data_IF_385917168248
#
_entry.id   IF_385917168248
#
_cell.length_a   1.000
_cell.length_b   1.000
_cell.length_c   1.000
_cell.angle_alpha   90.00
_cell.angle_beta   90.00
_cell.angle_gamma   90.00
#
_symmetry.space_group_name_H-M   'P 1'
#
loop_
_entity.id
_entity.type
_entity.pdbx_description
1 polymer ?
#
# COMPACT_ATOMS: atom_id res chain seq x y z
N UNK A 1 27.23 -26.09 8.18
CA UNK A 1 27.00 -25.14 7.06
C UNK A 1 25.21 -25.17 6.97
N UNK A 2 24.60 -23.74 7.21
CA UNK A 2 23.31 -23.49 7.47
C UNK A 2 22.86 -24.03 5.59
N UNK A 3 22.03 -24.22 5.66
CA UNK A 3 20.56 -24.94 4.40
C UNK A 3 20.66 -23.49 3.85
N UNK A 4 21.03 -23.47 2.60
CA UNK A 4 20.84 -22.13 1.79
C UNK A 4 18.95 -21.93 2.20
N UNK A 5 18.45 -20.41 2.38
CA UNK A 5 17.36 -20.21 2.61
C UNK A 5 16.29 -20.74 1.68
N UNK A 6 15.80 -21.62 1.60
CA UNK A 6 14.67 -21.85 0.44
C UNK A 6 13.56 -20.72 0.17
N UNK A 7 13.87 -19.58 -0.72
CA UNK A 7 13.28 -18.51 -0.96
C UNK A 7 12.00 -18.74 -1.71
N UNK A 8 11.62 -19.87 -2.09
CA UNK A 8 10.50 -20.27 -2.95
C UNK A 8 9.53 -20.69 -1.87
N UNK A 9 9.60 -21.18 -0.86
CA UNK A 9 9.14 -21.30 0.44
C UNK A 9 8.91 -20.55 1.22
N UNK A 10 9.58 -19.25 1.31
CA UNK A 10 10.16 -18.38 2.26
C UNK A 10 8.69 -17.53 1.76
N UNK A 11 8.37 -17.26 0.14
CA UNK A 11 7.81 -16.75 -0.43
C UNK A 11 6.15 -17.04 -0.22
N UNK A 12 5.79 -18.89 -0.51
CA UNK A 12 4.63 -18.95 -0.16
C UNK A 12 4.03 -19.24 1.51
N UNK A 13 5.15 -18.73 2.26
CA UNK A 13 4.65 -18.57 3.44
C UNK A 13 4.23 -17.09 3.55
N UNK A 14 4.60 -16.31 3.09
CA UNK A 14 4.57 -15.02 3.25
C UNK A 14 3.35 -14.60 2.74
N UNK A 15 3.13 -15.08 1.19
CA UNK A 15 1.92 -15.00 0.73
C UNK A 15 0.60 -15.80 1.43
N UNK A 16 1.25 -17.15 2.08
CA UNK A 16 -0.53 -17.80 2.85
C UNK A 16 -0.41 -16.54 4.05
N UNK A 17 0.12 -15.92 4.41
CA UNK A 17 0.25 -14.93 5.77
C UNK A 17 -0.31 -13.62 5.58
N UNK A 18 0.09 -13.23 3.98
CA UNK A 18 -0.99 -11.98 3.45
C UNK A 18 -2.27 -12.70 3.71
N UNK A 19 -2.36 -13.51 2.82
CA UNK A 19 -3.93 -14.00 2.94
C UNK A 19 -4.67 -14.54 3.94
N UNK A 20 -3.99 -14.74 5.43
CA UNK A 20 -4.81 -15.30 6.48
C UNK A 20 -4.90 -13.93 7.11
N UNK A 21 -4.10 -13.07 7.09
CA UNK A 21 -4.21 -11.61 7.68
C UNK A 21 -5.48 -11.10 6.76
N UNK A 22 -5.66 -10.90 5.94
CA UNK A 22 -6.65 -10.04 5.22
C UNK A 22 -7.87 -11.19 5.07
N UNK A 23 -8.25 -12.53 5.12
CA UNK A 23 -9.45 -12.86 5.69
C UNK A 23 -9.68 -12.90 7.02
N UNK A 24 -8.74 -12.89 8.09
CA UNK A 24 -9.08 -13.31 9.34
C UNK A 24 -8.95 -11.90 10.18
N UNK A 25 -8.19 -10.87 9.76
CA UNK A 25 -7.26 -9.96 10.95
C UNK A 25 -5.96 -10.69 11.18
N UNK A 26 -5.52 -9.02 11.84
CA UNK A 26 -4.37 -8.92 12.81
C UNK A 26 -4.49 -10.38 14.31
N UNK A 27 -5.36 -10.35 14.85
CA UNK A 27 -5.80 -10.49 15.67
C UNK A 27 -6.05 -12.15 15.82
N UNK A 28 -6.73 -13.05 15.39
CA UNK A 28 -7.27 -14.45 15.09
C UNK A 28 -5.21 -15.15 14.04
N UNK A 29 -5.33 -14.26 13.51
CA UNK A 29 -3.79 -14.67 12.70
C UNK A 29 -2.72 -15.16 13.67
N UNK A 30 -2.06 -16.46 13.10
CA UNK A 30 -1.09 -17.51 14.12
C UNK A 30 0.29 -17.73 13.00
N UNK A 31 1.59 -17.95 13.57
CA UNK A 31 1.77 -19.02 12.91
C UNK A 31 1.48 -19.98 12.70
N UNK A 32 0.60 -20.88 13.24
CA UNK A 32 0.34 -22.16 12.65
C UNK A 32 -0.83 -22.10 12.15
N UNK A 33 -2.06 -21.01 11.63
CA UNK A 33 -2.85 -20.94 11.20
C UNK A 33 -2.41 -20.66 9.32
N UNK A 34 -0.89 -19.94 9.43
CA UNK A 34 -0.34 -19.67 8.04
C UNK A 34 0.37 -20.51 8.31
N UNK A 35 0.98 -21.52 8.43
CA UNK A 35 1.75 -22.96 8.45
C UNK A 35 0.45 -24.00 7.69
N UNK A 36 -0.36 -23.96 8.24
CA UNK A 36 -1.84 -24.79 7.71
C UNK A 36 -2.25 -24.01 6.48
N UNK A 37 -2.55 -22.71 6.67
CA UNK A 37 -3.02 -21.94 5.16
C UNK A 37 -1.86 -22.88 3.68
N UNK A 38 -0.67 -22.59 3.82
CA UNK A 38 0.87 -22.73 3.16
C UNK A 38 0.79 -23.93 3.04
N UNK A 39 0.22 -25.17 3.92
CA UNK A 39 0.73 -26.06 3.59
C UNK A 39 2.00 -26.64 3.80
N UNK A 40 1.99 -26.55 4.79
CA UNK A 40 3.66 -26.75 5.14
C UNK A 40 3.48 -27.21 6.42
N UNK A 41 4.65 -27.74 6.94
CA UNK A 41 5.09 -28.27 8.44
C UNK A 41 5.25 -26.97 9.43
N UNK A 42 4.43 -27.09 10.64
CA UNK A 42 4.62 -25.87 11.28
C UNK A 42 6.02 -25.42 11.96
N UNK A 43 6.79 -26.29 12.03
CA UNK A 43 8.52 -25.98 12.17
C UNK A 43 9.19 -25.48 11.25
N UNK A 44 8.53 -25.05 9.76
CA UNK A 44 8.98 -24.63 8.72
C UNK A 44 8.72 -22.79 8.73
N UNK A 45 7.76 -22.69 9.48
CA UNK A 45 7.49 -21.57 9.82
C UNK A 45 8.07 -20.71 10.58
N UNK A 46 8.18 -21.61 12.49
CA UNK A 46 8.49 -21.15 13.02
C UNK A 46 10.07 -21.28 13.31
N UNK A 47 11.09 -21.61 12.24
CA UNK A 47 12.32 -21.47 12.11
C UNK A 47 12.41 -20.12 11.61
N UNK A 48 11.55 -19.54 10.54
CA UNK A 48 11.61 -18.38 10.08
C UNK A 48 10.98 -16.95 10.55
N UNK A 49 9.96 -17.31 11.40
CA UNK A 49 9.22 -16.28 12.08
C UNK A 49 8.95 -16.43 13.46
N UNK A 50 9.34 -15.71 14.47
CA UNK A 50 9.59 -15.76 16.25
C UNK A 50 8.18 -15.34 16.46
N UNK A 51 7.15 -14.79 16.14
CA UNK A 51 5.78 -14.15 16.31
C UNK A 51 5.30 -13.88 15.03
N UNK A 52 4.18 -13.25 15.62
CA UNK A 52 3.20 -12.49 14.18
C UNK A 52 3.72 -11.62 13.58
N UNK A 53 4.54 -10.66 14.61
CA UNK A 53 4.51 -9.08 14.17
C UNK A 53 5.81 -9.17 13.21
N UNK A 54 6.93 -9.98 13.40
CA UNK A 54 8.01 -10.39 12.55
C UNK A 54 6.98 -10.77 11.78
N UNK A 55 6.01 -11.65 11.17
CA UNK A 55 5.25 -11.85 10.02
C UNK A 55 4.87 -10.96 9.30
N UNK A 56 4.27 -10.08 10.22
CA UNK A 56 3.41 -8.88 9.44
C UNK A 56 4.70 -7.89 8.54
N UNK A 57 6.13 -7.65 9.63
CA UNK A 57 7.16 -6.83 9.00
C UNK A 57 7.38 -7.54 7.63
N UNK A 58 7.01 -9.01 7.49
CA UNK A 58 7.38 -9.21 6.08
C UNK A 58 6.35 -9.64 5.14
N UNK A 59 5.07 -9.66 5.37
CA UNK A 59 3.99 -9.04 4.65
C UNK A 59 4.04 -7.49 3.89
N UNK A 60 4.59 -6.53 4.88
CA UNK A 60 4.50 -5.40 4.66
C UNK A 60 5.67 -5.31 3.61
N UNK A 61 6.99 -5.75 3.69
CA UNK A 61 8.16 -5.40 2.88
C UNK A 61 7.56 -6.62 1.68
N UNK A 62 7.31 -7.71 1.48
CA UNK A 62 6.65 -8.31 0.64
C UNK A 62 5.93 -7.41 -0.61
N UNK A 63 4.69 -6.72 0.23
CA UNK A 63 3.89 -5.85 -0.24
C UNK A 63 4.26 -4.52 -1.32
N UNK A 64 5.61 -4.10 -0.27
CA UNK A 64 5.95 -3.31 -1.07
C UNK A 64 7.11 -3.41 -1.89
N UNK A 65 7.43 -4.70 -2.20
CA UNK A 65 8.04 -4.73 -3.07
C UNK A 65 8.01 -5.45 -4.59
N UNK A 66 6.42 -6.24 -4.27
CA UNK A 66 5.42 -6.40 -5.48
C UNK A 66 5.07 -5.08 -6.21
N UNK A 67 4.87 -3.66 -5.20
CA UNK A 67 4.31 -3.01 -5.20
C UNK A 67 5.69 -2.09 -6.62
N UNK A 68 6.85 -2.15 -6.07
CA UNK A 68 7.98 -1.40 -6.56
C UNK A 68 8.17 -1.79 -7.87
N UNK A 69 8.05 -3.41 -8.26
CA UNK A 69 8.62 -4.06 -9.13
C UNK A 69 7.72 -3.70 -10.62
N UNK A 70 6.28 -3.51 -10.07
CA UNK A 70 5.30 -3.19 -11.17
C UNK A 70 5.44 -2.08 -11.58
N UNK A 71 5.78 -0.59 -10.84
CA UNK A 71 5.18 0.78 -10.85
C UNK A 71 6.62 1.20 -11.82
N UNK A 72 6.01 2.34 -13.03
CA UNK A 72 7.22 2.76 -13.64
C UNK A 72 6.82 4.31 -13.52
N UNK A 73 8.24 5.05 -12.97
CA UNK A 73 7.45 6.19 -12.48
C UNK A 73 7.50 6.92 -13.63
N UNK A 74 7.10 7.73 -14.97
CA UNK A 74 6.18 8.62 -15.56
C UNK A 74 6.84 9.68 -15.63
N UNK A 75 7.72 9.99 -16.47
CA UNK A 75 8.07 11.54 -16.80
C UNK A 75 8.09 11.66 -18.18
N UNK A 76 7.14 12.61 -18.38
CA UNK A 76 6.73 13.27 -20.36
C UNK A 76 7.18 14.68 -20.02
N UNK A 77 6.71 15.44 -20.97
CA UNK A 77 6.77 16.73 -21.01
C UNK A 77 5.36 17.53 -20.72
N UNK A 78 4.55 16.71 -20.27
CA UNK A 78 3.14 17.34 -19.50
C UNK A 78 3.04 16.41 -17.91
N UNK A 79 3.74 17.72 -17.54
CA UNK A 79 3.07 17.27 -15.52
C UNK A 79 2.02 16.65 -15.26
N UNK A 80 0.88 16.94 -16.00
CA UNK A 80 -0.19 17.29 -15.46
C UNK A 80 -0.83 15.34 -16.34
N UNK A 81 -0.24 15.20 -17.11
CA UNK A 81 -0.81 13.51 -17.34
C UNK A 81 0.45 12.99 -16.48
N UNK A 82 1.37 13.16 -16.20
CA UNK A 82 2.07 12.45 -15.66
C UNK A 82 1.54 11.84 -14.04
N UNK A 83 1.37 13.21 -13.38
CA UNK A 83 -0.06 13.19 -12.17
C UNK A 83 -1.17 12.31 -12.08
N UNK A 84 -1.40 12.43 -13.37
CA UNK A 84 -2.94 11.73 -13.25
C UNK A 84 -2.59 10.18 -13.24
N UNK A 85 -1.45 9.93 -13.92
CA UNK A 85 -0.98 8.61 -14.47
C UNK A 85 -0.38 8.18 -13.00
N UNK A 86 -0.04 8.63 -12.51
CA UNK A 86 0.57 8.52 -10.65
C UNK A 86 -0.26 8.27 -9.88
N UNK A 87 -1.79 8.94 -9.79
CA UNK A 87 -3.13 8.54 -9.52
C UNK A 87 -4.25 7.72 -9.39
N UNK A 88 -3.87 7.41 -10.94
CA UNK A 88 -4.61 6.12 -11.64
C UNK A 88 -3.17 5.39 -11.17
N UNK A 89 -2.30 5.07 -10.66
CA UNK A 89 -1.63 3.68 -10.61
C UNK A 89 -1.89 3.34 -8.58
N UNK A 90 -2.19 4.57 -8.47
CA UNK A 90 -2.60 3.98 -7.05
C UNK A 90 -4.14 3.73 -6.74
N UNK A 91 -5.05 4.11 -8.26
CA UNK A 91 -6.37 3.90 -8.27
C UNK A 91 -6.36 2.24 -8.40
N UNK A 92 -5.61 2.12 -9.28
CA UNK A 92 -5.32 0.30 -10.04
C UNK A 92 -5.18 -0.61 -8.85
N UNK A 93 -3.48 -0.38 -7.57
CA UNK A 93 -2.98 -1.10 -6.86
C UNK A 93 -4.28 -0.72 -5.46
N UNK A 94 -5.04 0.39 -5.18
CA UNK A 94 -5.94 0.17 -4.34
C UNK A 94 -7.33 -0.82 -4.53
N UNK A 95 -7.81 -0.64 -5.73
CA UNK A 95 -8.51 -1.60 -6.36
C UNK A 95 -8.74 -2.71 -5.70
N UNK A 96 -8.00 -3.39 -5.45
CA UNK A 96 -6.60 -4.64 -4.73
C UNK A 96 -7.54 -4.80 -3.70
N UNK A 97 -8.42 -5.87 -2.87
CA UNK A 97 -9.37 -6.22 -1.47
C UNK A 97 -8.20 -5.99 -0.80
N UNK A 98 -6.53 -6.49 -0.75
CA UNK A 98 -5.69 -6.61 -0.31
C UNK A 98 -4.58 -5.36 0.06
N UNK A 99 -5.32 -4.07 -0.49
CA UNK A 99 -4.61 -2.80 -0.24
C UNK A 99 -4.72 -2.15 1.11
N UNK A 100 -6.37 -2.43 1.45
CA UNK A 100 -6.53 -1.96 2.78
C UNK A 100 -6.59 -2.58 4.06
N UNK A 101 -6.14 -3.74 3.89
CA UNK A 101 -6.66 -4.42 5.76
C UNK A 101 -5.27 -4.49 6.34
N UNK A 102 -4.15 -3.67 5.78
CA UNK A 102 -2.97 -3.10 6.68
C UNK A 102 -3.26 -1.83 6.93
N UNK A 103 -3.44 -1.17 6.26
CA UNK A 103 -3.43 0.30 6.43
C UNK A 103 -4.72 0.44 7.54
N UNK A 104 -5.66 -0.09 7.58
CA UNK A 104 -7.07 -0.13 8.34
C UNK A 104 -6.96 -0.57 10.02
N UNK A 105 -6.01 -1.70 9.98
CA UNK A 105 -5.26 -1.86 11.07
C UNK A 105 -4.59 -0.72 12.27
N UNK A 106 -3.86 0.31 11.08
CA UNK A 106 -3.62 1.39 11.80
C UNK A 106 -4.45 2.54 12.15
N UNK A 107 -5.43 2.29 12.11
CA UNK A 107 -6.54 3.39 12.95
C UNK A 107 -7.83 2.89 13.80
N UNK A 108 -7.21 1.06 13.72
CA UNK A 108 -8.33 0.95 15.09
C UNK A 108 -7.69 0.70 16.59
N UNK A 109 -8.54 1.05 17.78
CA UNK A 109 -8.29 1.19 18.76
C UNK A 109 -8.02 -0.03 19.53
N UNK A 110 -7.54 -0.76 18.96
CA UNK A 110 -6.70 -2.52 20.00
C UNK A 110 -5.36 -2.24 20.30
N UNK A 111 -5.29 -3.28 21.60
CA UNK A 111 -4.00 -3.41 22.14
C UNK A 111 -3.00 -4.14 20.92
N UNK A 112 -3.10 -4.98 20.31
CA UNK A 112 -2.74 -5.50 18.47
C UNK A 112 -2.68 -4.45 18.12
N UNK A 113 -3.80 -3.79 17.68
CA UNK A 113 -3.29 -2.81 16.38
C UNK A 113 -2.08 -1.82 17.05
N UNK A 114 -2.49 -1.37 18.54
CA UNK A 114 -1.31 -0.36 18.83
C UNK A 114 0.41 -1.16 18.68
N UNK A 115 0.40 -2.09 19.22
CA UNK A 115 1.50 -2.54 19.00
C UNK A 115 2.61 -2.65 17.60
N UNK A 116 1.59 -2.81 16.08
CA UNK A 116 2.40 -2.59 15.25
C UNK A 116 1.88 -1.52 14.46
N UNK A 117 1.19 -0.53 14.91
CA UNK A 117 0.98 0.78 14.30
C UNK A 117 1.92 1.48 13.94
N UNK A 118 3.24 1.85 14.84
CA UNK A 118 4.40 2.37 14.57
C UNK A 118 4.99 1.48 13.15
N UNK A 119 5.14 -0.04 12.95
CA UNK A 119 5.69 -0.23 11.82
C UNK A 119 4.60 -0.07 10.86
N UNK A 120 3.62 0.16 10.74
CA UNK A 120 2.06 0.33 9.61
C UNK A 120 2.56 1.55 8.94
N UNK A 121 2.59 2.41 10.24
CA UNK A 121 3.03 4.13 9.74
C UNK A 121 4.55 4.26 9.11
N UNK A 122 5.53 3.81 9.39
CA UNK A 122 6.93 3.83 9.03
C UNK A 122 6.71 2.96 7.22
N UNK A 123 6.39 2.29 7.12
CA UNK A 123 6.04 1.75 6.22
C UNK A 123 5.16 2.54 5.33
N UNK A 124 3.90 3.19 5.70
CA UNK A 124 3.25 4.02 4.90
C UNK A 124 3.76 5.92 4.81
N UNK A 125 4.50 5.96 5.27
CA UNK A 125 5.70 7.25 5.25
C UNK A 125 6.68 6.31 4.11
N UNK A 126 7.44 5.39 3.92
CA UNK A 126 7.78 4.69 2.99
C UNK A 126 7.52 4.05 1.43
N UNK A 127 5.49 4.70 1.64
CA UNK A 127 4.91 4.31 0.72
C UNK A 127 5.27 4.74 -0.95
N UNK A 128 4.99 4.00 -1.64
CA UNK A 128 4.86 3.95 -3.19
C UNK A 128 4.15 5.12 -3.55
N UNK A 129 3.23 5.07 -3.19
CA UNK A 129 1.85 5.86 -3.56
C UNK A 129 2.41 7.56 -3.01
N UNK A 130 3.18 7.50 -2.08
CA UNK A 130 3.16 8.80 -1.53
C UNK A 130 4.45 9.37 -2.52
N UNK A 131 5.31 8.12 -2.88
CA UNK A 131 6.80 8.18 -3.60
C UNK A 131 6.19 8.62 -5.68
N UNK A 132 5.07 8.21 -6.06
CA UNK A 132 4.55 8.01 -7.25
C UNK A 132 4.09 9.70 -6.99
N UNK A 133 3.24 9.90 -5.82
CA UNK A 133 2.46 11.27 -6.44
C UNK A 133 3.66 12.39 -6.13
N UNK A 134 4.12 12.59 -4.82
CA UNK A 134 5.08 13.38 -4.42
C UNK A 134 6.05 14.43 -5.61
N UNK A 135 6.52 13.47 -6.84
CA UNK A 135 7.48 13.68 -7.53
C UNK A 135 6.61 14.82 -8.95
N UNK A 136 5.93 13.47 -8.88
CA UNK A 136 4.05 14.37 -9.74
C UNK A 136 4.17 15.81 -9.59
N UNK A 137 3.96 16.15 -8.08
CA UNK A 137 3.09 17.63 -7.61
C UNK A 137 4.37 18.22 -7.98
N UNK A 138 5.57 17.77 -7.41
CA UNK A 138 6.72 18.75 -7.61
C UNK A 138 6.63 19.36 -9.20
N UNK A 139 6.88 18.51 -9.85
CA UNK A 139 6.85 19.18 -11.10
C UNK A 139 5.74 19.44 -11.96
N UNK A 140 4.87 19.63 -11.47
CA UNK A 140 3.75 20.64 -11.52
C UNK A 140 4.03 21.88 -10.89
N UNK A 141 4.65 21.93 -9.71
CA UNK A 141 4.93 23.08 -9.24
C UNK A 141 5.63 23.80 -9.74
N UNK A 142 7.01 23.14 -10.58
CA UNK A 142 8.44 23.58 -11.21
C UNK A 142 7.53 24.20 -12.60
N UNK A 143 6.76 23.52 -12.85
CA UNK A 143 5.97 23.95 -14.23
C UNK A 143 4.87 25.32 -14.21
N UNK A 144 5.13 26.19 -12.87
CA UNK A 144 4.42 26.45 -12.50
C UNK A 144 2.89 26.65 -12.41
N UNK A 145 2.18 25.43 -12.88
CA UNK A 145 0.47 24.61 -12.66
C UNK A 145 0.22 24.60 -11.45
N UNK A 146 1.26 23.87 -10.05
CA UNK A 146 0.37 24.28 -8.64
C UNK A 146 0.30 25.46 -8.01
N UNK A 147 -0.28 25.52 -7.44
CA UNK A 147 0.12 26.88 -6.48
C UNK A 147 1.27 26.45 -5.65
N UNK A 148 1.78 27.68 -5.56
CA UNK A 148 3.46 28.00 -4.22
C UNK A 148 2.77 27.47 -2.58
N UNK A 149 1.46 27.82 -2.50
CA UNK A 149 1.41 28.17 -1.08
C UNK A 149 0.02 26.58 -0.84
N UNK A 150 0.16 25.40 -1.92
CA UNK A 150 0.04 23.78 -1.44
C UNK A 150 1.08 23.60 -1.10
N UNK A 151 0.44 22.88 -0.32
CA UNK A 151 1.15 21.87 0.99
C UNK A 151 1.37 20.30 0.04
N UNK A 152 2.27 20.25 -0.53
CA UNK A 152 2.74 18.81 -1.75
C UNK A 152 2.43 17.32 -0.71
N UNK A 153 2.80 17.42 0.76
CA UNK A 153 2.80 16.55 1.72
C UNK A 153 1.50 16.10 1.74
N UNK A 154 0.58 17.22 2.03
CA UNK A 154 -1.17 17.84 2.04
C UNK A 154 -1.64 17.18 1.19
N UNK A 155 -1.40 18.11 -0.33
CA UNK A 155 -2.06 17.17 -1.25
C UNK A 155 -1.88 15.53 -1.94
N UNK A 156 -0.48 15.58 -1.40
CA UNK A 156 -0.44 13.86 -2.02
C UNK A 156 -1.45 13.22 -0.48
N UNK A 157 -1.57 13.22 0.48
CA UNK A 157 -2.04 12.61 1.63
C UNK A 157 -4.06 13.08 1.21
N UNK A 158 -4.29 14.01 0.76
CA UNK A 158 -5.80 14.01 0.24
C UNK A 158 -5.77 12.92 -0.97
N UNK A 159 -4.87 13.31 -2.34
CA UNK A 159 -5.11 11.97 -3.22
C UNK A 159 -5.37 11.01 -2.84
N UNK A 160 -3.93 9.92 -2.18
CA UNK A 160 -4.29 8.57 -1.53
C UNK A 160 -5.38 8.76 -0.65
N UNK A 161 -5.67 9.68 0.33
CA UNK A 161 -6.99 9.74 1.31
C UNK A 161 -8.20 9.20 0.83
N UNK A 162 -8.07 9.71 -0.36
CA UNK A 162 -9.27 9.77 -0.64
C UNK A 162 -10.21 8.24 -1.54
N UNK A 163 -8.93 7.65 -1.47
CA UNK A 163 -9.32 6.14 -2.05
C UNK A 163 -9.58 5.26 -0.83
N UNK A 164 -9.04 6.40 0.29
CA UNK A 164 -9.34 4.75 1.82
C UNK A 164 -10.74 5.33 1.65
N UNK A 165 -11.19 6.88 1.92
CA UNK A 165 -12.59 6.72 2.36
C UNK A 165 -14.04 6.70 1.31
N UNK A 166 -13.33 5.97 -0.32
CA UNK A 166 -14.29 5.26 -1.36
C UNK A 166 -14.35 4.27 -0.76
N UNK A 167 -13.47 3.65 -0.63
CA UNK A 167 -13.08 1.95 -0.17
C UNK A 167 -14.06 1.73 0.81
N UNK A 168 -13.68 2.75 1.82
CA UNK A 168 -14.99 2.35 3.24
C UNK A 168 -16.70 2.91 2.80
N UNK A 169 -16.66 3.58 1.80
CA UNK A 169 -17.98 4.20 2.35
C UNK A 169 -18.47 3.69 0.57
N UNK A 170 -17.91 3.12 -0.48
CA UNK A 170 -18.44 3.14 -1.19
C UNK A 170 -17.86 2.00 -2.73
N UNK A 171 -18.63 1.15 -3.11
CA UNK A 171 -18.50 -0.31 -3.85
C UNK A 171 -17.66 0.33 -5.01
N UNK A 172 -16.49 -0.51 -5.06
CA UNK A 172 -15.68 0.12 -6.81
C UNK A 172 -16.28 -0.65 -7.68
N UNK A 173 -17.04 -1.18 -7.90
CA UNK A 173 -18.03 -1.13 -9.05
C UNK A 173 -18.66 -0.14 -9.39
N UNK A 174 -19.05 1.26 -8.33
CA UNK A 174 -19.19 2.22 -8.09
C UNK A 174 -18.42 3.48 -8.64
N UNK A 175 -17.83 3.26 -8.79
CA UNK A 175 -16.19 4.10 -9.00
C UNK A 175 -16.34 4.95 -10.37
N UNK A 176 -16.19 6.49 -10.25
CA UNK A 176 -16.39 7.07 -11.27
C UNK A 176 -14.96 6.23 -12.23
N UNK A 177 -15.60 6.12 -13.26
CA UNK A 177 -14.15 5.84 -14.16
C UNK A 177 -13.29 6.69 -14.53
N UNK A 178 -13.27 7.99 -14.97
CA UNK A 178 -12.41 9.09 -14.33
C UNK A 178 -11.96 9.35 -12.79
N UNK A 179 -12.22 8.56 -11.83
CA UNK A 179 -11.73 8.93 -10.90
C UNK A 179 -10.14 9.74 -10.55
N UNK A 180 -9.32 9.21 -11.19
CA UNK A 180 -7.79 9.89 -10.73
C UNK A 180 -7.75 11.35 -11.11
N UNK A 181 -8.71 11.87 -12.86
CA UNK A 181 -8.84 12.88 -13.20
C UNK A 181 -9.45 13.92 -12.41
N UNK A 182 -10.53 13.19 -11.89
CA UNK A 182 -11.71 14.38 -10.94
C UNK A 182 -10.74 14.84 -9.42
N UNK A 183 -10.18 13.68 -9.31
CA UNK A 183 -9.21 13.58 -7.65
C UNK A 183 -7.80 14.34 -8.15
N UNK A 184 -6.96 14.63 -9.62
CA UNK A 184 -6.72 16.18 -9.79
C UNK A 184 -6.92 17.43 -9.73
N UNK A 185 -8.26 17.52 -10.36
CA UNK A 185 -8.93 18.57 -10.71
C UNK A 185 -9.17 19.40 -9.06
N UNK A 186 -9.75 18.18 -8.51
CA UNK A 186 -9.48 18.98 -6.89
C UNK A 186 -8.70 19.31 -6.26
N UNK A 187 -7.50 20.00 -6.96
CA UNK A 187 -6.71 20.78 -6.34
C UNK A 187 -6.27 21.90 -6.82
N UNK A 188 -7.56 21.96 -7.95
CA UNK A 188 -7.68 23.10 -9.02
C UNK A 188 -7.02 23.21 -10.32
N UNK A 189 -6.12 22.17 -10.69
CA UNK A 189 -5.21 21.50 -11.20
C UNK A 189 -5.90 21.50 -12.54
N UNK A 190 -6.01 22.51 -13.85
CA UNK A 190 -6.55 22.27 -14.81
C UNK A 190 -5.64 21.94 -15.97
N UNK A 191 -5.94 20.84 -16.52
CA UNK A 191 -5.38 20.45 -17.91
C UNK A 191 -5.44 21.45 -19.17
N UNK A 192 -3.90 22.17 -18.90
CA UNK A 192 -4.13 23.23 -20.52
C UNK A 192 -3.51 22.63 -21.70
#
# INVERSE_FOLDING_TARGET
MARPRDEELDLKIIQAAADEFHQNGYGPMSLASVAKRAEVRPGAVYTRFRDKKEMLVAILEHVSKVSESQTKIRVTDNPYDDLVFAVREVHNSVSSLHAFTIPALAIMDTDEANEVRHLIREEMERNRHMQLIRPALERLREAGMLSETLDINYASAMLVGAYFTFRLAIDPSKWPSNMPEKLVESLGIEKR
#
